data_IF_275431200323
#
_entry.id   IF_275431200323
#
_cell.length_a   1.000
_cell.length_b   1.000
_cell.length_c   1.000
_cell.angle_alpha   90.00
_cell.angle_beta   90.00
_cell.angle_gamma   90.00
#
_symmetry.space_group_name_H-M   'P 1'
#
loop_
_entity.id
_entity.type
_entity.pdbx_description
1 polymer ?
#
# COMPACT_ATOMS: atom_id res chain seq x y z
N UNK A 1 12.07 17.20 19.88
CA UNK A 1 11.38 15.66 20.14
C UNK A 1 9.91 15.88 19.79
N UNK A 2 9.36 14.52 19.22
CA UNK A 2 8.29 14.15 18.68
C UNK A 2 7.29 13.42 19.73
N UNK A 3 6.66 14.22 20.72
CA UNK A 3 5.67 13.51 21.49
C UNK A 3 5.17 12.22 20.85
N UNK A 4 5.28 11.54 21.59
CA UNK A 4 4.19 10.50 20.79
C UNK A 4 3.09 10.53 21.07
N UNK A 5 1.87 10.48 19.54
CA UNK A 5 0.81 10.73 20.64
C UNK A 5 0.08 9.59 22.06
N UNK A 6 -0.32 10.92 22.91
CA UNK A 6 -0.92 10.22 23.92
C UNK A 6 -1.62 9.00 23.77
N UNK A 7 -1.70 7.81 24.23
CA UNK A 7 -2.77 6.60 24.45
C UNK A 7 -4.57 7.04 24.08
N UNK A 8 -4.89 8.69 24.46
CA UNK A 8 -6.14 8.60 24.50
C UNK A 8 -6.44 9.17 22.56
N UNK A 9 -5.16 9.72 21.93
CA UNK A 9 -5.67 9.59 20.49
C UNK A 9 -5.39 8.58 19.88
N UNK A 10 -4.76 7.75 20.30
CA UNK A 10 -4.12 6.72 19.53
C UNK A 10 -6.00 6.11 19.58
N UNK A 11 -6.44 6.13 20.55
CA UNK A 11 -8.15 4.71 21.16
C UNK A 11 -8.58 5.56 20.14
N UNK A 12 -9.00 6.97 20.19
CA UNK A 12 -9.88 7.90 19.36
C UNK A 12 -9.73 7.43 17.85
N UNK A 13 -8.36 7.38 17.10
CA UNK A 13 -8.49 7.40 15.97
C UNK A 13 -8.86 5.57 15.59
N UNK A 14 -8.29 4.87 16.31
CA UNK A 14 -8.94 3.31 16.51
C UNK A 14 -9.98 3.00 16.28
N UNK A 15 -11.30 3.76 17.00
CA UNK A 15 -12.38 4.06 17.11
C UNK A 15 -13.08 4.64 15.75
N UNK A 16 -12.65 5.39 15.63
CA UNK A 16 -12.97 6.04 13.88
C UNK A 16 -12.98 4.91 12.76
N UNK A 17 -11.75 4.58 12.51
CA UNK A 17 -11.38 3.26 12.00
C UNK A 17 -12.29 2.44 11.62
N UNK A 18 -12.33 1.85 12.75
CA UNK A 18 -13.55 0.59 13.42
C UNK A 18 -14.20 0.96 12.68
N UNK A 19 -15.23 2.53 13.02
CA UNK A 19 -16.54 2.72 12.29
C UNK A 19 -16.67 2.42 11.08
N UNK A 20 -15.75 3.22 10.48
CA UNK A 20 -15.57 3.26 9.24
C UNK A 20 -15.21 1.77 8.08
N UNK A 21 -14.40 1.15 9.40
CA UNK A 21 -14.76 -0.56 8.41
C UNK A 21 -16.26 -1.15 8.50
N UNK A 22 -17.16 -0.98 9.44
CA UNK A 22 -17.88 -1.85 9.83
C UNK A 22 -19.26 -1.09 8.97
N UNK A 23 -19.29 0.45 9.50
CA UNK A 23 -20.49 0.98 8.92
C UNK A 23 -20.46 1.52 7.67
N UNK A 24 -19.51 1.71 7.38
CA UNK A 24 -19.24 2.70 6.23
C UNK A 24 -18.69 2.00 4.87
N UNK A 25 -18.02 1.15 4.99
CA UNK A 25 -17.65 0.10 3.98
C UNK A 25 -17.99 -1.34 4.14
N UNK A 26 -17.88 -2.45 4.95
CA UNK A 26 -18.03 -3.35 5.26
C UNK A 26 -19.83 -4.21 5.12
N UNK A 27 -20.71 -2.38 5.25
CA UNK A 27 -22.31 -3.08 5.69
C UNK A 27 -22.42 -2.78 4.42
N UNK A 28 -21.97 -2.19 3.12
CA UNK A 28 -22.06 -1.96 1.74
C UNK A 28 -22.15 -3.51 0.91
N UNK A 29 -23.50 -3.45 0.53
CA UNK A 29 -23.55 -4.88 -0.19
C UNK A 29 -22.79 -5.13 -1.37
N UNK A 30 -22.59 -3.77 -1.97
CA UNK A 30 -22.05 -3.93 -3.65
C UNK A 30 -19.87 -4.08 -3.56
N UNK A 31 -19.28 -4.30 -2.67
CA UNK A 31 -17.94 -4.16 -2.36
C UNK A 31 -17.32 -6.02 -3.01
N UNK A 32 -16.64 -5.80 -3.63
CA UNK A 32 -15.37 -7.22 -3.56
C UNK A 32 -14.71 -7.20 -3.00
N UNK A 33 -14.41 -6.60 -2.09
CA UNK A 33 -13.44 -6.07 -0.86
C UNK A 33 -14.38 -6.08 0.36
N UNK A 34 -13.83 -6.40 1.24
CA UNK A 34 -14.03 -6.16 2.82
C UNK A 34 -12.45 -5.56 3.53
N UNK A 35 -12.45 -4.41 4.45
CA UNK A 35 -11.63 -3.70 5.45
C UNK A 35 -11.61 -4.74 6.55
N UNK A 36 -10.21 -5.07 7.34
CA UNK A 36 -10.45 -4.92 8.68
C UNK A 36 -9.24 -4.60 9.60
N UNK A 37 -9.35 -4.56 10.60
CA UNK A 37 -8.27 -3.80 11.56
C UNK A 37 -7.03 -4.87 11.29
N UNK A 38 -5.51 -3.60 11.52
CA UNK A 38 -4.49 -4.51 11.19
C UNK A 38 -3.34 -3.24 11.78
N UNK A 39 -2.13 -3.35 11.49
CA UNK A 39 -1.40 -2.55 12.00
C UNK A 39 -1.39 -0.73 11.78
N UNK A 40 -2.11 -0.60 10.80
CA UNK A 40 -2.23 0.97 10.89
C UNK A 40 -3.83 1.62 11.26
N UNK A 41 -4.43 0.40 12.18
CA UNK A 41 -5.76 0.80 12.02
C UNK A 41 -5.91 2.16 13.12
N UNK A 42 -4.50 2.34 13.78
CA UNK A 42 -4.12 3.99 15.08
C UNK A 42 -3.83 4.79 14.45
N UNK A 43 -3.45 4.72 12.98
CA UNK A 43 -2.86 6.23 12.16
C UNK A 43 -4.28 6.55 11.44
N UNK A 44 -4.08 8.03 11.42
CA UNK A 44 -5.11 8.95 10.30
C UNK A 44 -4.64 8.83 8.70
N UNK A 45 -5.51 8.65 7.73
CA UNK A 45 -4.76 8.54 6.32
C UNK A 45 -3.68 9.58 6.21
N UNK A 46 -3.48 10.67 6.35
CA UNK A 46 -2.10 11.20 6.50
C UNK A 46 -1.54 11.25 7.28
N UNK A 47 -1.24 10.72 8.13
CA UNK A 47 0.08 9.84 8.97
C UNK A 47 0.21 8.63 8.10
N UNK A 48 -0.81 8.03 7.64
CA UNK A 48 -0.09 7.04 6.82
C UNK A 48 0.60 7.22 5.25
N UNK A 49 -0.15 8.19 4.81
CA UNK A 49 0.56 8.51 3.57
C UNK A 49 1.85 9.36 3.90
N UNK A 50 2.07 10.22 4.72
CA UNK A 50 3.30 10.61 5.05
C UNK A 50 4.13 9.54 5.16
N UNK A 51 4.08 8.52 5.94
CA UNK A 51 4.94 7.76 6.32
C UNK A 51 5.58 6.33 5.72
N UNK A 52 4.36 6.18 4.90
CA UNK A 52 4.59 4.77 4.51
C UNK A 52 4.56 5.01 2.51
N UNK A 53 3.83 5.97 2.22
CA UNK A 53 3.91 6.05 0.89
C UNK A 53 5.13 7.35 0.08
N UNK A 54 5.97 6.69 0.57
CA UNK A 54 7.21 8.09 0.27
C UNK A 54 8.10 7.34 -0.82
N UNK A 55 7.55 6.46 -1.62
CA UNK A 55 8.49 6.26 -3.14
C UNK A 55 8.15 7.34 -3.92
N UNK A 56 9.20 8.39 -4.26
CA UNK A 56 9.19 9.53 -5.16
C UNK A 56 9.84 9.03 -6.70
N UNK A 57 8.76 8.41 -7.45
CA UNK A 57 9.58 8.48 -8.73
C UNK A 57 10.60 8.81 -9.49
N UNK A 58 11.73 8.73 -9.84
CA UNK A 58 12.82 9.68 -10.00
C UNK A 58 12.22 9.96 -11.39
N UNK A 59 12.21 11.04 -11.89
CA UNK A 59 11.45 11.60 -13.00
C UNK A 59 12.00 11.13 -14.38
N UNK A 60 13.83 11.13 -14.11
CA UNK A 60 14.83 10.96 -14.86
C UNK A 60 14.93 9.14 -15.19
N UNK A 61 14.29 8.30 -14.33
CA UNK A 61 14.06 7.08 -14.62
C UNK A 61 13.25 7.45 -15.30
N UNK A 62 12.16 7.65 -15.65
CA UNK A 62 10.92 7.39 -16.89
C UNK A 62 12.04 7.30 -18.02
N UNK A 63 11.63 5.73 -18.41
CA UNK A 63 12.38 5.17 -19.49
C UNK A 63 12.37 6.21 -20.89
N UNK A 64 13.76 6.40 -20.86
CA UNK A 64 14.48 6.94 -22.69
C UNK A 64 13.34 6.23 -23.63
N UNK A 65 12.50 6.86 -24.46
CA UNK A 65 11.44 6.61 -25.06
C UNK A 65 11.58 5.70 -26.56
N UNK A 66 12.64 4.75 -26.05
CA UNK A 66 13.26 3.55 -26.76
C UNK A 66 11.88 2.58 -26.01
N UNK A 67 11.25 2.25 -27.65
CA UNK A 67 10.00 0.99 -27.46
C UNK A 67 10.88 -0.24 -27.88
N UNK A 68 10.34 -1.63 -26.87
CA UNK A 68 11.45 -2.26 -27.06
C UNK A 68 10.61 -3.62 -27.20
N UNK A 69 10.53 -4.40 -28.84
CA UNK A 69 9.68 -5.48 -28.93
C UNK A 69 10.31 -6.58 -28.09
N UNK A 70 10.91 -6.72 -27.18
CA UNK A 70 11.60 -7.83 -25.86
C UNK A 70 10.47 -8.66 -25.52
N UNK A 71 9.34 -7.99 -25.44
CA UNK A 71 8.36 -9.03 -24.41
C UNK A 71 7.09 -8.64 -24.70
N UNK A 72 7.34 -8.64 -26.15
CA UNK A 72 5.81 -8.98 -27.34
C UNK A 72 5.49 -10.14 -27.26
N UNK A 73 4.24 -10.62 -27.12
CA UNK A 73 4.04 -12.23 -27.13
C UNK A 73 3.64 -12.04 -29.01
N UNK A 74 4.05 -13.42 -29.71
CA UNK A 74 4.16 -13.48 -30.72
C UNK A 74 2.36 -13.92 -31.16
N UNK A 75 2.25 -13.79 -31.95
CA UNK A 75 0.46 -14.34 -32.82
C UNK A 75 0.20 -15.87 -32.85
N UNK A 76 -0.33 -16.07 -31.75
CA UNK A 76 -0.78 -17.83 -31.91
C UNK A 76 -0.10 -18.16 -30.35
N UNK A 77 0.50 -17.37 -29.64
CA UNK A 77 1.23 -17.57 -28.50
C UNK A 77 -0.44 -17.98 -27.37
N UNK A 78 -0.47 -19.03 -26.64
CA UNK A 78 -1.81 -19.35 -25.71
C UNK A 78 -0.97 -19.32 -24.60
N UNK A 79 -1.74 -18.14 -23.94
CA UNK A 79 -1.09 -17.55 -22.79
C UNK A 79 -2.16 -18.48 -21.48
N UNK A 80 -1.67 -18.75 -20.26
CA UNK A 80 -2.74 -19.11 -18.92
C UNK A 80 -3.30 -17.95 -18.93
N UNK A 81 -5.11 -18.50 -18.03
CA UNK A 81 -5.68 -17.38 -17.66
C UNK A 81 -5.57 -16.82 -16.71
N UNK A 82 -4.55 -17.66 -15.43
CA UNK A 82 -4.43 -16.57 -14.33
C UNK A 82 -2.73 -17.30 -14.60
N UNK A 83 -1.57 -16.70 -13.14
CA UNK A 83 -0.35 -17.26 -12.94
C UNK A 83 -0.11 -16.65 -11.75
N UNK A 84 0.22 -17.93 -10.54
CA UNK A 84 0.53 -17.51 -9.36
C UNK A 84 1.91 -18.17 -8.71
N UNK A 85 3.00 -16.44 -9.29
CA UNK A 85 4.72 -16.80 -9.13
C UNK A 85 4.64 -17.51 -7.52
N UNK A 86 3.79 -17.57 -7.14
CA UNK A 86 4.26 -18.28 -5.67
C UNK A 86 4.30 -19.72 -5.59
N UNK A 87 3.36 -20.67 -6.02
CA UNK A 87 3.39 -21.58 -6.43
C UNK A 87 4.61 -21.86 -7.35
N UNK A 88 5.03 -21.31 -7.80
CA UNK A 88 6.49 -21.41 -8.67
C UNK A 88 7.57 -21.03 -7.70
N UNK A 89 7.47 -20.93 -6.65
CA UNK A 89 8.73 -20.88 -5.45
C UNK A 89 9.40 -19.83 -6.25
N UNK A 90 9.06 -18.91 -6.59
CA UNK A 90 10.31 -17.64 -7.10
C UNK A 90 9.95 -16.53 -6.10
N UNK A 91 8.88 -16.54 -5.35
CA UNK A 91 8.39 -15.15 -4.60
C UNK A 91 9.22 -15.24 -3.37
N UNK A 92 9.85 -14.87 -2.92
CA UNK A 92 10.34 -14.62 -1.39
C UNK A 92 9.12 -14.17 -0.49
N UNK A 93 9.43 -14.27 0.54
CA UNK A 93 9.04 -14.29 1.74
C UNK A 93 8.10 -12.17 1.96
N UNK A 94 7.16 -12.27 2.09
CA UNK A 94 7.18 -10.65 2.21
C UNK A 94 7.91 -10.34 3.28
N UNK A 95 8.26 -8.71 3.31
CA UNK A 95 8.97 -8.05 3.82
C UNK A 95 8.09 -6.54 4.50
N UNK A 96 8.88 -6.30 5.72
CA UNK A 96 8.13 -4.72 6.19
C UNK A 96 9.46 -3.99 5.87
N UNK A 97 8.77 -2.58 5.41
CA UNK A 97 9.48 -1.75 4.87
C UNK A 97 10.10 -0.75 6.43
N UNK A 98 9.23 -0.97 7.48
CA UNK A 98 9.25 -0.40 8.95
C UNK A 98 9.20 1.29 8.65
N UNK A 99 10.34 1.90 8.86
CA UNK A 99 10.40 3.35 8.64
C UNK A 99 10.67 3.97 7.50
N UNK A 100 11.09 3.58 6.64
CA UNK A 100 11.93 3.72 5.35
C UNK A 100 11.43 4.35 4.69
N UNK A 101 11.23 5.59 4.12
CA UNK A 101 10.21 5.99 3.30
C UNK A 101 9.38 7.45 4.00
N UNK A 102 9.80 7.78 5.41
CA UNK A 102 9.36 8.66 6.26
C UNK A 102 10.26 9.86 5.43
N UNK A 103 9.39 10.65 4.71
CA UNK A 103 9.87 12.22 4.38
C UNK A 103 10.29 12.65 6.25
N UNK A 104 11.34 13.21 6.07
CA UNK A 104 11.44 14.30 7.48
C UNK A 104 10.76 15.31 7.02
N UNK A 105 10.26 15.56 8.38
CA UNK A 105 9.78 16.76 8.32
C UNK A 105 9.98 17.74 8.69
N UNK A 106 11.18 18.13 7.98
CA UNK A 106 11.51 19.56 7.84
C UNK A 106 10.49 20.63 7.75
N UNK A 107 9.54 20.95 8.81
CA UNK A 107 8.76 22.19 9.21
C UNK A 107 9.26 22.35 10.69
N UNK A 108 10.04 22.74 11.01
CA UNK A 108 10.01 24.09 11.82
C UNK A 108 10.61 25.33 10.81
#
# INVERSE_FOLDING_TARGET
MKLRPSLGVLYCIFKENLRYIDDDQNALLNRSYKLSLNRFADLTNDEYRKAFLGTKPDPSRQFSGLKSDRYTPDVGDSLPDSIDWREKGVVVAVKDQGSCGKLSLSLC
#
